data_IF_819111892587
#
_entry.id   IF_819111892587
#
_cell.length_a   1.000
_cell.length_b   1.000
_cell.length_c   1.000
_cell.angle_alpha   90.00
_cell.angle_beta   90.00
_cell.angle_gamma   90.00
#
_symmetry.space_group_name_H-M   'P 1'
#
loop_
_entity.id
_entity.type
_entity.pdbx_description
1 polymer ?
#
# COMPACT_ATOMS: atom_id res chain seq x y z
N UNK A 1 34.94 -10.78 -0.90
CA UNK A 1 34.67 -10.01 0.21
C UNK A 1 35.80 -8.95 0.17
N UNK A 2 35.15 -7.82 -0.41
CA UNK A 2 36.11 -6.45 -0.54
C UNK A 2 35.16 -4.81 -1.11
N UNK A 3 34.04 -5.56 -0.14
CA UNK A 3 33.01 -3.80 -0.23
C UNK A 3 32.65 -3.50 1.05
N UNK A 4 33.03 -3.68 2.11
CA UNK A 4 32.91 -3.51 3.65
C UNK A 4 33.88 -1.48 3.92
N UNK A 5 34.38 -0.95 2.85
CA UNK A 5 35.29 0.13 3.81
C UNK A 5 34.70 1.56 2.78
N UNK A 6 33.43 1.81 3.15
CA UNK A 6 32.89 2.94 2.45
C UNK A 6 32.27 3.98 3.66
N UNK A 7 32.07 3.38 5.10
CA UNK A 7 30.84 3.78 5.97
C UNK A 7 31.67 4.81 6.77
N UNK A 8 33.13 5.36 6.65
CA UNK A 8 33.71 6.34 7.39
C UNK A 8 34.20 6.93 7.12
N UNK A 9 33.68 8.56 6.77
CA UNK A 9 34.85 9.26 6.28
C UNK A 9 34.13 10.81 6.12
N UNK A 10 33.55 11.47 6.78
CA UNK A 10 33.16 13.19 7.10
C UNK A 10 32.15 13.10 6.82
N UNK A 11 31.08 13.55 7.89
CA UNK A 11 31.20 14.32 9.59
C UNK A 11 32.35 15.21 9.30
N UNK A 12 31.93 16.53 8.69
CA UNK A 12 32.23 17.72 9.09
C UNK A 12 31.57 19.27 7.60
N UNK A 13 30.74 19.77 7.86
CA UNK A 13 30.89 20.73 7.58
C UNK A 13 29.88 21.51 7.92
N UNK A 14 29.86 22.80 9.15
CA UNK A 14 28.24 22.69 10.13
C UNK A 14 28.21 24.43 9.97
N UNK A 15 26.84 25.11 9.94
CA UNK A 15 26.36 26.38 10.30
C UNK A 15 26.41 27.32 9.11
N UNK A 16 25.65 27.93 8.68
CA UNK A 16 25.28 28.95 8.29
C UNK A 16 23.88 29.59 8.24
N UNK A 17 23.56 30.45 9.40
CA UNK A 17 22.28 31.21 9.37
C UNK A 17 22.39 32.42 9.44
N UNK A 18 21.28 32.91 8.14
CA UNK A 18 21.19 34.27 8.12
C UNK A 18 19.52 34.63 7.70
N UNK A 19 19.22 34.73 9.39
CA UNK A 19 17.73 35.49 9.13
C UNK A 19 17.19 36.62 7.87
N UNK A 20 16.27 37.02 7.20
CA UNK A 20 15.44 38.18 7.03
C UNK A 20 14.17 37.56 6.82
N UNK A 21 13.16 38.59 7.36
CA UNK A 21 11.79 39.25 7.71
C UNK A 21 11.78 40.03 7.28
N UNK A 22 10.88 40.99 6.04
CA UNK A 22 9.82 41.49 6.43
C UNK A 22 8.39 41.19 5.84
N UNK A 23 6.77 41.75 5.72
CA UNK A 23 6.65 42.96 6.68
C UNK A 23 5.33 42.46 6.88
N UNK A 24 4.26 43.05 8.01
CA UNK A 24 2.80 43.13 8.20
C UNK A 24 2.63 44.45 7.41
N UNK A 25 1.64 43.94 6.23
CA UNK A 25 0.90 45.09 5.72
C UNK A 25 -0.13 44.38 5.03
N UNK A 26 -1.71 44.31 5.10
CA UNK A 26 -2.76 45.14 5.87
C UNK A 26 -3.47 44.63 5.36
N UNK A 27 -4.46 45.01 6.75
CA UNK A 27 -6.05 44.38 6.04
C UNK A 27 -6.82 45.76 5.16
N UNK A 28 -7.59 45.43 3.80
CA UNK A 28 -8.16 46.36 3.92
C UNK A 28 -9.41 45.89 2.61
N UNK A 29 -10.48 45.51 2.79
CA UNK A 29 -11.68 44.98 1.93
C UNK A 29 -11.87 45.70 0.82
N UNK A 30 -11.92 44.85 -0.40
CA UNK A 30 -12.41 45.04 -1.40
C UNK A 30 -12.96 43.85 -2.50
N UNK A 31 -14.20 43.80 -2.92
CA UNK A 31 -14.68 42.90 -3.78
C UNK A 31 -13.85 43.51 -5.30
N UNK A 32 -14.14 42.12 -6.18
CA UNK A 32 -14.07 42.18 -7.52
C UNK A 32 -13.18 40.56 -8.30
N UNK A 33 -13.91 40.09 -8.48
CA UNK A 33 -13.41 38.71 -9.11
C UNK A 33 -13.43 39.20 -10.58
N UNK A 34 -12.87 38.53 -11.42
CA UNK A 34 -12.13 36.87 -11.39
C UNK A 34 -10.70 36.86 -12.27
N UNK A 35 -10.09 36.33 -11.57
CA UNK A 35 -8.41 35.57 -12.16
C UNK A 35 -8.32 34.34 -11.50
N UNK A 36 -8.86 33.65 -12.83
CA UNK A 36 -8.85 32.31 -12.93
C UNK A 36 -7.85 31.61 -12.00
N UNK A 37 -8.79 30.53 -10.86
CA UNK A 37 -7.70 29.44 -10.00
C UNK A 37 -7.91 28.41 -11.33
N UNK A 38 -6.03 28.01 -11.55
CA UNK A 38 -6.27 26.90 -12.55
C UNK A 38 -7.28 25.66 -11.20
N UNK A 39 -8.56 24.84 -11.93
CA UNK A 39 -8.85 24.14 -11.16
C UNK A 39 -7.63 23.01 -10.51
N UNK A 40 -7.61 22.93 -9.24
CA UNK A 40 -6.51 21.87 -8.69
C UNK A 40 -6.80 20.70 -9.26
N UNK A 41 -5.92 20.04 -10.13
CA UNK A 41 -6.43 18.99 -10.53
C UNK A 41 -6.68 18.01 -9.90
N UNK A 42 -7.88 17.35 -10.40
CA UNK A 42 -8.57 16.54 -9.37
C UNK A 42 -7.51 15.68 -9.02
N UNK A 43 -7.19 14.98 -7.92
CA UNK A 43 -6.40 14.02 -7.11
C UNK A 43 -7.06 13.08 -8.13
N UNK A 44 -6.05 12.33 -8.22
CA UNK A 44 -6.07 10.64 -9.24
C UNK A 44 -6.79 9.90 -7.56
N UNK A 45 -8.03 9.82 -8.42
CA UNK A 45 -9.07 9.17 -7.37
C UNK A 45 -8.70 7.91 -7.32
N UNK A 46 -8.13 7.00 -6.28
CA UNK A 46 -8.20 5.31 -6.34
C UNK A 46 -8.99 4.95 -6.64
N UNK A 47 -9.97 4.31 -7.68
CA UNK A 47 -10.91 3.82 -7.70
C UNK A 47 -11.04 3.03 -6.54
N UNK A 48 -12.35 3.21 -6.11
CA UNK A 48 -12.89 2.37 -4.83
C UNK A 48 -12.56 0.81 -4.79
N UNK A 49 -12.15 0.30 -3.44
CA UNK A 49 -12.14 -0.97 -3.67
C UNK A 49 -12.91 -1.92 -3.94
N UNK A 50 -13.12 -3.00 -4.85
CA UNK A 50 -14.06 -4.00 -5.14
C UNK A 50 -14.29 -5.19 -4.15
N UNK A 51 -15.28 -5.24 -3.92
CA UNK A 51 -15.39 -7.14 -3.48
C UNK A 51 -15.00 -8.33 -4.14
N UNK A 52 -13.96 -8.97 -4.04
CA UNK A 52 -13.88 -10.13 -4.76
C UNK A 52 -13.96 -11.48 -4.17
N UNK A 53 -14.68 -12.37 -4.35
CA UNK A 53 -14.68 -13.42 -4.00
C UNK A 53 -13.39 -14.32 -4.50
N UNK A 54 -12.51 -15.15 -3.62
CA UNK A 54 -11.46 -16.13 -4.19
C UNK A 54 -11.62 -17.34 -3.93
N UNK A 55 -11.54 -18.09 -4.62
CA UNK A 55 -11.46 -19.28 -4.18
C UNK A 55 -10.05 -20.06 -4.16
N UNK A 56 -9.47 -20.29 -2.82
CA UNK A 56 -9.00 -20.74 -2.18
C UNK A 56 -8.41 -22.26 -2.20
N UNK A 57 -7.49 -22.75 -3.19
CA UNK A 57 -7.18 -24.21 -2.77
C UNK A 57 -6.10 -24.69 -1.64
N UNK A 58 -6.90 -25.35 -0.62
CA UNK A 58 -5.68 -25.52 0.31
C UNK A 58 -4.82 -27.18 -0.05
N UNK A 59 -3.47 -26.92 -0.30
CA UNK A 59 -2.69 -27.47 -0.89
C UNK A 59 -2.72 -29.52 -0.07
N UNK A 60 -2.95 -29.22 1.06
CA UNK A 60 -2.54 -30.50 1.71
C UNK A 60 -3.67 -30.93 2.16
N UNK A 61 -4.89 -30.62 2.21
CA UNK A 61 -6.82 -31.21 2.57
C UNK A 61 -7.12 -31.40 1.42
N UNK A 62 -6.89 -30.15 0.15
CA UNK A 62 -7.58 -30.27 -1.28
C UNK A 62 -8.87 -29.99 -0.95
N UNK A 63 -9.14 -29.36 -0.02
CA UNK A 63 -10.42 -28.44 0.17
C UNK A 63 -10.65 -26.99 -0.36
N UNK A 64 -11.61 -26.54 -0.99
CA UNK A 64 -11.82 -25.39 -1.53
C UNK A 64 -12.19 -24.45 -0.56
N UNK A 65 -11.66 -22.98 -0.21
CA UNK A 65 -12.29 -22.33 0.98
C UNK A 65 -12.51 -20.82 -0.57
N UNK A 66 -13.81 -20.62 -0.02
CA UNK A 66 -14.55 -19.22 -0.47
C UNK A 66 -14.06 -18.17 0.49
N UNK A 67 -12.93 -16.85 -0.22
CA UNK A 67 -12.82 -15.64 0.98
C UNK A 67 -13.12 -14.92 0.31
N UNK A 68 -13.89 -13.90 0.41
CA UNK A 68 -14.22 -12.13 0.31
C UNK A 68 -13.25 -11.29 0.87
N UNK A 69 -12.43 -10.69 -0.37
CA UNK A 69 -11.61 -9.65 -0.21
C UNK A 69 -11.66 -8.40 -1.02
N UNK A 70 -11.06 -7.11 -0.26
CA UNK A 70 -11.98 -6.23 -0.77
C UNK A 70 -10.07 -5.69 -1.62
N UNK A 71 -10.17 -5.67 -2.88
CA UNK A 71 -8.71 -5.36 -3.67
C UNK A 71 -9.03 -4.64 -4.77
N UNK A 72 -7.91 -3.39 -4.97
CA UNK A 72 -7.97 -2.24 -5.84
C UNK A 72 -8.75 -2.83 -7.24
N UNK A 73 -9.48 -1.70 -8.14
CA UNK A 73 -10.92 -2.24 -8.80
C UNK A 73 -9.72 -2.21 -9.91
N UNK A 74 -8.66 -2.40 -10.10
CA UNK A 74 -7.78 -2.10 -11.24
C UNK A 74 -7.30 -4.10 -11.19
N UNK A 75 -7.62 -4.80 -10.28
CA UNK A 75 -6.84 -6.00 -10.43
C UNK A 75 -8.18 -7.10 -9.69
N UNK A 76 -9.56 -6.30 -10.01
CA UNK A 76 -11.10 -7.05 -10.11
C UNK A 76 -11.05 -8.50 -11.36
N UNK A 77 -10.35 -8.26 -12.25
CA UNK A 77 -10.46 -9.10 -13.03
C UNK A 77 -9.30 -9.83 -13.42
N UNK A 78 -8.31 -9.89 -12.72
CA UNK A 78 -7.19 -10.43 -12.37
C UNK A 78 -7.18 -11.42 -11.54
N UNK A 79 -6.67 -12.99 -11.85
CA UNK A 79 -6.26 -14.19 -10.87
C UNK A 79 -4.87 -13.95 -10.11
N UNK A 80 -5.24 -13.94 -8.93
CA UNK A 80 -3.74 -13.33 -8.07
C UNK A 80 -3.30 -15.02 -8.06
N UNK A 81 -1.77 -15.01 -8.18
CA UNK A 81 -0.51 -16.16 -7.44
C UNK A 81 -0.45 -16.19 -6.66
N UNK A 82 -0.61 -17.02 -6.11
CA UNK A 82 -0.14 -17.97 -5.12
C UNK A 82 1.78 -18.56 -4.78
N UNK A 83 2.05 -17.50 -4.16
CA UNK A 83 3.65 -16.79 -4.12
C UNK A 83 3.70 -17.88 -2.66
N UNK A 84 3.02 -18.17 -1.90
CA UNK A 84 3.74 -19.00 -0.82
C UNK A 84 2.78 -19.98 -0.17
N UNK A 85 3.13 -21.04 0.45
CA UNK A 85 2.33 -21.77 0.97
C UNK A 85 3.10 -22.13 2.18
N UNK A 86 3.07 -21.61 3.58
CA UNK A 86 3.89 -21.70 4.66
C UNK A 86 3.35 -22.48 6.05
N UNK A 87 3.58 -23.34 6.60
CA UNK A 87 2.06 -23.69 7.46
C UNK A 87 2.73 -23.03 9.04
N UNK A 88 1.39 -22.07 9.64
CA UNK A 88 1.48 -21.39 10.92
C UNK A 88 1.37 -22.09 12.35
N UNK A 89 1.46 -22.32 13.11
CA UNK A 89 1.44 -22.51 14.31
C UNK A 89 -0.18 -23.03 14.63
N UNK A 90 -0.08 -23.96 15.55
CA UNK A 90 -1.23 -24.62 15.44
C UNK A 90 -2.13 -25.08 14.72
N UNK A 91 -1.22 -25.83 13.37
CA UNK A 91 -2.01 -26.19 11.97
C UNK A 91 -2.73 -25.26 11.55
N UNK A 92 -2.40 -23.90 11.84
CA UNK A 92 -2.54 -23.03 10.70
C UNK A 92 -2.31 -23.24 9.75
N UNK A 93 -2.74 -22.47 8.14
CA UNK A 93 -1.83 -22.35 6.99
C UNK A 93 -2.07 -20.93 6.97
N UNK A 94 -1.06 -20.21 6.01
CA UNK A 94 -0.76 -18.75 5.57
C UNK A 94 -0.47 -19.03 4.20
N UNK A 95 -1.49 -18.93 3.40
CA UNK A 95 -1.36 -18.71 1.78
C UNK A 95 -1.24 -16.99 1.55
N UNK A 96 0.13 -16.75 0.74
CA UNK A 96 0.21 -15.81 0.36
C UNK A 96 -0.31 -15.59 -1.04
N UNK A 97 -1.18 -14.92 -1.48
CA UNK A 97 -1.28 -14.49 -2.92
C UNK A 97 -0.91 -12.65 -3.30
N UNK A 98 -0.50 -12.77 -4.34
CA UNK A 98 0.49 -11.72 -5.21
C UNK A 98 -0.84 -11.46 -5.91
N UNK A 99 -0.74 -10.24 -6.57
CA UNK A 99 -1.31 -9.45 -7.86
C UNK A 99 -0.65 -9.15 -8.79
N UNK A 100 -0.48 -9.60 -10.11
CA UNK A 100 0.50 -9.09 -10.92
C UNK A 100 0.11 -7.96 -11.27
N UNK A 101 -0.90 -7.31 -11.27
CA UNK A 101 -1.21 -5.77 -12.03
C UNK A 101 -0.41 -4.71 -11.20
N UNK A 102 -0.49 -4.79 -9.24
CA UNK A 102 0.21 -3.78 -8.89
C UNK A 102 0.91 -4.41 -8.05
N UNK A 103 1.02 -5.91 -7.68
CA UNK A 103 1.71 -6.04 -6.71
C UNK A 103 1.32 -6.53 -5.27
N UNK A 104 0.33 -6.17 -4.96
CA UNK A 104 -0.06 -6.05 -3.73
C UNK A 104 -0.71 -7.81 -3.20
N UNK A 105 -0.41 -7.94 -2.11
CA UNK A 105 -0.21 -8.73 -1.32
C UNK A 105 -1.10 -9.04 -0.47
N UNK A 106 -1.63 -10.21 -0.26
CA UNK A 106 -2.95 -10.32 0.82
C UNK A 106 -2.63 -11.76 1.25
N UNK A 107 -3.20 -11.71 2.59
CA UNK A 107 -2.25 -13.24 3.36
C UNK A 107 -3.60 -13.69 4.10
N UNK A 108 -3.66 -14.57 3.15
CA UNK A 108 -5.22 -15.43 3.65
C UNK A 108 -4.67 -16.83 4.86
N UNK A 109 -4.99 -16.85 5.98
CA UNK A 109 -5.04 -17.78 6.79
C UNK A 109 -5.91 -18.75 6.98
N UNK A 110 -5.54 -20.35 6.95
CA UNK A 110 -6.41 -20.90 7.20
C UNK A 110 -6.77 -21.39 8.41
N UNK A 111 -7.82 -21.48 9.50
CA UNK A 111 -7.45 -22.10 10.53
C UNK A 111 -7.64 -24.12 10.34
N UNK A 112 -7.63 -24.44 11.22
CA UNK A 112 -7.72 -26.24 11.30
C UNK A 112 -9.13 -26.12 11.45
N UNK A 113 -9.84 -25.59 11.73
CA UNK A 113 -11.18 -26.07 11.93
C UNK A 113 -11.88 -24.86 10.67
N UNK A 114 -11.35 -24.79 9.19
CA UNK A 114 -11.31 -24.19 7.95
C UNK A 114 -11.98 -22.42 7.95
N UNK A 115 -12.23 -21.92 9.32
CA UNK A 115 -12.41 -21.27 9.10
C UNK A 115 -11.03 -19.97 8.68
N UNK A 116 -11.63 -18.95 7.61
CA UNK A 116 -10.28 -18.01 6.75
C UNK A 116 -10.03 -16.63 7.73
N UNK A 117 -8.85 -16.44 7.67
CA UNK A 117 -8.98 -14.71 8.07
C UNK A 117 -7.97 -14.29 7.02
N UNK A 118 -8.43 -13.21 6.17
CA UNK A 118 -7.70 -12.09 5.72
C UNK A 118 -6.68 -11.16 6.16
N UNK A 119 -5.54 -10.99 5.77
CA UNK A 119 -4.86 -10.13 5.98
C UNK A 119 -3.74 -9.62 5.03
#
# INVERSE_FOLDING_TARGET
MKLFQAIFAVAMMVVGVAMVSPAQAGALAGCCVPVCAPEPVCCVKPLPPVKVTLCVKDPVTCCTYAVDLCVPAECACEEPCLVSCRPGIFGRKVLTYKWPCCGHCVEIVITKHGKTIVR
#
